data_IF_936997880580
#
_entry.id   IF_936997880580
#
_cell.length_a   1.000
_cell.length_b   1.000
_cell.length_c   1.000
_cell.angle_alpha   90.00
_cell.angle_beta   90.00
_cell.angle_gamma   90.00
#
_symmetry.space_group_name_H-M   'P 1'
#
loop_
_entity.id
_entity.type
_entity.pdbx_description
1 polymer ?
#
# COMPACT_ATOMS: atom_id res chain seq x y z
N UNK A 1 4.51 15.41 23.85
CA UNK A 1 4.68 16.10 22.56
C UNK A 1 4.75 15.28 21.67
N UNK A 2 3.57 14.64 20.84
CA UNK A 2 3.99 13.80 19.87
C UNK A 2 4.91 14.24 18.11
N UNK A 3 6.05 13.74 18.32
CA UNK A 3 6.92 14.23 16.97
C UNK A 3 6.02 13.62 15.82
N UNK A 4 5.27 15.23 15.27
CA UNK A 4 4.41 14.89 13.95
C UNK A 4 5.60 14.24 13.20
N UNK A 5 5.93 12.75 12.57
CA UNK A 5 6.75 11.80 12.54
C UNK A 5 6.52 12.14 10.55
N UNK A 6 7.13 12.63 10.04
CA UNK A 6 7.13 12.40 8.35
C UNK A 6 7.21 11.28 8.12
N UNK A 7 6.22 10.84 7.00
CA UNK A 7 5.91 10.22 6.16
C UNK A 7 6.66 10.35 5.02
N UNK A 8 7.84 9.03 4.39
CA UNK A 8 7.96 9.18 2.99
C UNK A 8 7.29 8.98 2.19
N UNK A 9 7.05 9.57 0.71
CA UNK A 9 6.50 9.28 -0.33
C UNK A 9 6.87 8.33 -0.96
N UNK A 10 6.02 7.00 -1.54
CA UNK A 10 6.13 5.60 -2.01
C UNK A 10 7.00 6.18 -3.13
N UNK A 11 6.56 7.23 -4.07
CA UNK A 11 7.24 7.17 -5.13
C UNK A 11 8.33 8.03 -5.48
N UNK A 12 8.84 9.39 -4.77
CA UNK A 12 10.06 9.95 -4.51
C UNK A 12 10.92 9.82 -3.43
N UNK A 13 10.17 9.12 -2.27
CA UNK A 13 11.21 8.96 -1.20
C UNK A 13 11.00 10.04 -0.29
N UNK A 14 10.60 11.31 -0.87
CA UNK A 14 10.84 12.44 -0.05
C UNK A 14 9.80 12.64 1.49
N UNK A 15 10.30 13.11 2.24
CA UNK A 15 9.40 13.20 3.75
C UNK A 15 8.34 13.95 3.61
N UNK A 16 7.21 14.44 4.13
CA UNK A 16 6.06 15.04 4.27
C UNK A 16 5.51 14.84 5.58
N UNK A 17 4.76 15.89 6.05
CA UNK A 17 4.14 16.00 7.41
C UNK A 17 2.61 15.10 7.23
N UNK A 18 2.82 14.32 7.92
CA UNK A 18 1.25 13.46 7.32
C UNK A 18 0.41 13.86 6.83
N UNK A 19 -0.45 15.61 7.33
CA UNK A 19 -1.23 16.20 6.52
C UNK A 19 -0.74 16.53 4.90
N UNK A 20 0.23 16.60 4.52
CA UNK A 20 0.71 17.02 3.47
C UNK A 20 1.31 15.56 2.43
N UNK A 21 1.33 14.30 3.03
CA UNK A 21 1.88 12.79 2.06
C UNK A 21 1.10 12.95 1.07
N UNK A 22 -0.07 12.48 2.02
CA UNK A 22 -1.51 12.33 1.10
C UNK A 22 -1.79 12.66 -0.27
N UNK A 23 -2.01 13.54 0.03
CA UNK A 23 -1.96 15.30 -0.70
C UNK A 23 -0.50 15.55 -2.07
N UNK A 24 0.32 15.30 -1.64
CA UNK A 24 1.75 14.92 -2.02
C UNK A 24 1.65 13.95 -3.20
N UNK A 25 1.72 12.36 -2.24
CA UNK A 25 1.80 11.09 -2.97
C UNK A 25 0.81 10.74 -4.56
N UNK A 26 -0.75 11.71 -4.28
CA UNK A 26 -1.52 11.47 -5.02
C UNK A 26 -1.25 12.13 -6.26
N UNK A 27 -0.41 12.97 -6.86
CA UNK A 27 -0.12 13.63 -8.33
C UNK A 27 1.12 13.95 -8.07
N UNK A 28 2.45 12.83 -7.24
CA UNK A 28 4.24 12.42 -7.44
C UNK A 28 4.13 11.95 -8.44
N UNK A 29 3.05 10.82 -9.02
CA UNK A 29 3.50 10.20 -10.23
C UNK A 29 2.51 9.85 -11.36
N UNK A 30 3.04 10.34 -12.60
CA UNK A 30 2.56 10.20 -13.57
C UNK A 30 2.15 8.87 -14.60
N UNK A 31 2.98 7.93 -14.39
CA UNK A 31 2.51 6.56 -14.61
C UNK A 31 1.61 6.04 -14.46
N UNK A 32 0.81 5.83 -15.33
CA UNK A 32 -0.86 5.09 -15.24
C UNK A 32 -0.94 3.57 -14.31
N UNK A 33 -0.13 2.92 -13.94
CA UNK A 33 0.09 1.41 -13.20
C UNK A 33 0.39 2.39 -12.09
N UNK A 34 1.06 3.44 -11.49
CA UNK A 34 1.16 3.28 -9.79
C UNK A 34 0.16 4.12 -9.59
N UNK A 35 -0.32 4.95 -10.43
CA UNK A 35 -1.64 5.22 -9.90
C UNK A 35 -3.13 4.64 -9.69
N UNK A 36 -3.19 3.27 -10.21
CA UNK A 36 -3.57 2.28 -10.05
C UNK A 36 -3.34 1.71 -8.79
N UNK A 37 -2.21 1.16 -8.78
CA UNK A 37 -1.48 0.50 -7.71
C UNK A 37 -1.85 1.58 -6.56
N UNK A 38 -1.71 2.58 -6.34
CA UNK A 38 -2.27 3.54 -5.19
C UNK A 38 -3.36 3.61 -4.85
N UNK A 39 -4.39 3.66 -5.45
CA UNK A 39 -5.97 3.58 -5.44
C UNK A 39 -6.05 1.89 -5.11
N UNK A 40 -5.51 0.74 -5.21
CA UNK A 40 -5.58 -0.43 -4.69
C UNK A 40 -5.22 -0.66 -3.65
N UNK A 41 -4.02 -0.12 -3.35
CA UNK A 41 -3.79 0.35 -2.08
C UNK A 41 -4.64 0.65 -0.84
N UNK A 42 -4.84 1.82 -1.22
CA UNK A 42 -5.87 2.51 -0.55
C UNK A 42 -7.38 1.75 -0.12
N UNK A 43 -7.68 1.38 -1.25
CA UNK A 43 -8.91 0.10 -0.87
C UNK A 43 -8.53 -1.03 -0.12
N UNK A 44 -7.48 -1.48 -0.08
CA UNK A 44 -6.95 -2.68 0.37
C UNK A 44 -6.51 -2.73 1.90
N UNK A 45 -5.84 -1.92 2.60
CA UNK A 45 -5.11 -1.17 3.93
C UNK A 45 -6.46 -1.33 4.74
N UNK A 46 -7.39 -0.83 4.39
CA UNK A 46 -8.87 -1.09 5.73
C UNK A 46 -9.31 -2.80 6.05
N UNK A 47 -8.58 -3.58 5.23
CA UNK A 47 -8.57 -4.93 5.25
C UNK A 47 -7.63 -5.87 5.81
N UNK A 48 -6.47 -5.23 6.44
CA UNK A 48 -5.17 -5.21 6.67
C UNK A 48 -5.23 -5.54 8.04
N UNK A 49 -3.94 -5.70 8.65
CA UNK A 49 -4.05 -5.83 10.13
C UNK A 49 -2.35 -5.95 10.05
N UNK A 50 -1.78 -5.89 11.29
CA UNK A 50 -0.29 -5.94 11.64
C UNK A 50 -0.30 -7.56 12.12
N UNK A 51 0.75 -8.34 11.35
CA UNK A 51 0.92 -9.53 12.51
C UNK A 51 1.95 -9.54 13.58
N UNK A 52 2.34 -9.98 14.18
CA UNK A 52 3.15 -10.70 15.27
C UNK A 52 4.57 -9.78 14.97
N UNK A 53 5.44 -10.18 14.06
CA UNK A 53 6.31 -9.76 13.14
C UNK A 53 6.15 -8.61 12.18
N UNK A 54 5.50 -7.30 12.85
CA UNK A 54 5.08 -6.28 12.00
C UNK A 54 4.61 -6.13 10.49
N UNK A 55 4.81 -7.58 9.84
CA UNK A 55 4.21 -7.00 8.63
C UNK A 55 2.86 -7.01 8.32
N UNK A 56 2.23 -6.62 7.30
CA UNK A 56 0.80 -5.98 7.22
C UNK A 56 0.35 -7.38 5.96
N UNK A 57 -0.80 -8.42 6.88
CA UNK A 57 -1.31 -9.16 6.81
C UNK A 57 -2.72 -8.59 6.30
N UNK A 58 -3.60 -9.48 5.22
CA UNK A 58 -4.51 -9.77 4.77
C UNK A 58 -6.04 -10.32 6.55
N UNK A 59 -6.76 -9.46 6.28
CA UNK A 59 -7.66 -9.83 7.55
C UNK A 59 -8.48 -11.13 7.13
N UNK A 60 -8.92 -12.37 8.27
CA UNK A 60 -9.46 -13.18 7.70
C UNK A 60 -10.88 -13.35 7.10
N UNK A 61 -10.98 -13.70 6.16
CA UNK A 61 -12.38 -13.72 4.88
C UNK A 61 -11.91 -12.66 4.07
N UNK A 62 -11.25 -12.04 4.00
CA UNK A 62 -11.21 -10.73 2.91
C UNK A 62 -10.76 -11.81 2.02
N UNK A 63 -11.10 -11.73 0.34
CA UNK A 63 -10.67 -11.95 -0.68
C UNK A 63 -10.48 -11.12 -1.84
N UNK A 64 -8.72 -10.18 -1.62
CA UNK A 64 -8.32 -9.04 -2.56
C UNK A 64 -8.90 -9.05 -3.69
N UNK A 65 -8.63 -8.38 -4.66
CA UNK A 65 -8.65 -8.57 -6.19
C UNK A 65 -7.28 -7.62 -6.27
N UNK A 66 -6.80 -8.34 -7.64
CA UNK A 66 -5.45 -7.46 -7.34
C UNK A 66 -5.19 -6.46 -8.36
N UNK A 67 -5.01 -5.29 -7.93
CA UNK A 67 -5.22 -4.33 -8.69
C UNK A 67 -4.64 -3.93 -9.96
N UNK A 68 -3.66 -5.17 -10.27
CA UNK A 68 -3.01 -5.01 -12.05
C UNK A 68 -3.82 -5.71 -12.94
N UNK A 69 -3.93 -7.26 -12.09
CA UNK A 69 -4.79 -7.87 -13.38
C UNK A 69 -5.88 -8.61 -12.72
N UNK A 70 -6.53 -7.73 -11.93
CA UNK A 70 -8.06 -8.02 -11.67
C UNK A 70 -8.69 -9.14 -11.28
N UNK A 71 -7.61 -9.96 -11.12
CA UNK A 71 -8.19 -11.54 -10.33
C UNK A 71 -8.17 -10.97 -8.94
N UNK A 72 -9.22 -12.09 -8.64
CA UNK A 72 -9.68 -12.55 -7.43
C UNK A 72 -8.87 -13.37 -6.24
N UNK A 73 -8.24 -12.88 -5.73
CA UNK A 73 -7.49 -14.19 -4.73
C UNK A 73 -7.95 -14.28 -4.16
N UNK A 74 -8.22 -16.40 -4.10
CA UNK A 74 -8.94 -16.99 -3.02
C UNK A 74 -7.81 -18.30 -2.55
N UNK A 75 -7.09 -18.38 -2.85
CA UNK A 75 -6.49 -19.14 -2.65
C UNK A 75 -4.65 -19.10 -2.27
N UNK A 76 -4.38 -17.77 -2.61
CA UNK A 76 -2.94 -17.41 -2.27
C UNK A 76 -3.67 -16.07 -1.13
N UNK A 77 -2.04 -15.37 -0.58
CA UNK A 77 -2.28 -13.95 -0.42
C UNK A 77 -1.84 -13.42 -1.43
N UNK A 78 -2.62 -11.81 -1.30
CA UNK A 78 -2.49 -10.88 -2.33
C UNK A 78 -0.81 -10.96 -2.68
N UNK A 79 -0.10 -10.60 -1.18
CA UNK A 79 1.37 -10.23 -1.43
C UNK A 79 2.14 -11.69 -1.99
N UNK A 80 1.82 -12.38 -2.08
CA UNK A 80 2.36 -13.30 -2.86
C UNK A 80 1.85 -13.67 -4.04
N UNK A 81 0.32 -13.64 -4.57
CA UNK A 81 0.23 -13.48 -5.60
C UNK A 81 1.05 -12.35 -6.72
N UNK A 82 1.27 -11.15 -6.05
CA UNK A 82 2.28 -10.10 -6.52
C UNK A 82 3.24 -10.54 -6.67
N UNK A 83 4.04 -11.07 -5.63
CA UNK A 83 5.71 -11.26 -5.43
C UNK A 83 5.82 -12.17 -6.58
N UNK A 84 4.98 -13.36 -6.86
CA UNK A 84 4.97 -14.50 -8.11
C UNK A 84 5.06 -13.76 -9.46
N UNK A 85 3.60 -13.08 -9.73
CA UNK A 85 3.21 -12.59 -11.40
C UNK A 85 3.27 -11.33 -11.79
N UNK A 86 3.95 -10.59 -10.43
CA UNK A 86 4.00 -8.64 -10.35
C UNK A 86 4.92 -8.55 -10.22
N UNK A 87 6.56 -9.20 -10.42
CA UNK A 87 7.70 -9.03 -9.43
C UNK A 87 8.57 -7.54 -9.72
N UNK A 88 7.92 -6.97 -10.92
CA UNK A 88 8.81 -5.39 -10.75
C UNK A 88 7.75 -4.57 -10.09
N UNK A 89 6.11 -4.90 -9.55
CA UNK A 89 5.55 -4.27 -9.07
C UNK A 89 5.60 -4.43 -7.16
N UNK A 90 6.21 -5.33 -7.10
CA UNK A 90 5.60 -6.12 -5.81
C UNK A 90 6.39 -5.14 -4.29
N UNK A 91 7.73 -4.39 -4.51
CA UNK A 91 8.52 -3.21 -3.72
C UNK A 91 7.46 -2.09 -3.77
N UNK A 92 6.91 -1.28 -4.61
CA UNK A 92 6.34 -0.62 -4.88
C UNK A 92 4.86 -0.85 -4.05
N UNK A 93 4.33 -2.10 -4.23
CA UNK A 93 3.34 -2.06 -4.06
C UNK A 93 2.95 -2.51 -2.42
N UNK A 94 3.79 -2.96 -1.52
CA UNK A 94 4.33 -3.12 -0.09
C UNK A 94 4.52 -1.98 0.70
N UNK A 95 5.51 -0.97 -0.25
CA UNK A 95 5.61 0.17 0.27
C UNK A 95 4.44 1.24 0.47
N UNK A 96 3.35 1.13 -0.58
CA UNK A 96 2.19 1.53 -1.00
C UNK A 96 1.20 1.45 0.12
N UNK A 97 1.29 0.10 0.39
CA UNK A 97 -0.07 -0.63 1.16
C UNK A 97 1.06 -0.02 2.95
N UNK A 98 2.00 0.30 3.27
CA UNK A 98 3.17 0.84 4.47
C UNK A 98 2.58 2.14 4.41
N UNK A 99 2.78 3.40 3.47
CA UNK A 99 2.18 4.25 3.33
C UNK A 99 0.68 4.54 3.71
N UNK A 100 -0.16 3.69 3.38
CA UNK A 100 -1.42 4.30 3.23
C UNK A 100 -1.60 3.39 4.77
N UNK A 101 -1.44 2.41 5.21
CA UNK A 101 -1.21 2.68 6.76
C UNK A 101 -0.84 3.13 8.04
N UNK A 102 0.70 3.80 7.64
CA UNK A 102 0.29 4.38 8.87
C UNK A 102 -0.25 6.45 8.19
N UNK A 103 -0.75 6.27 7.52
CA UNK A 103 -1.86 7.07 7.40
C UNK A 103 -3.03 7.02 7.75
N UNK A 104 -3.65 6.24 8.32
CA UNK A 104 -4.68 5.39 9.01
C UNK A 104 -4.21 5.95 10.66
N UNK A 105 -3.07 5.66 10.89
CA UNK A 105 -3.03 5.33 12.42
C UNK A 105 -2.90 6.64 13.18
N UNK A 106 -3.78 7.25 14.23
CA UNK A 106 -4.09 8.23 15.01
C UNK A 106 -2.82 8.27 15.43
#
# INVERSE_FOLDING_TARGET
>A
MQQDKNIPCPFCQKEFAKSAALKHAQACSKVPLHIVLFKGAQLIVPNMELNRDGDLREKPGYEPICPICNEQQSALSLGDHIYENHPEEDQLFQNLLKFHFELQKQ
#
